data_IF_919384909422
#
_entry.id   IF_919384909422
#
_cell.length_a   1.000
_cell.length_b   1.000
_cell.length_c   1.000
_cell.angle_alpha   90.00
_cell.angle_beta   90.00
_cell.angle_gamma   90.00
#
_symmetry.space_group_name_H-M   'P 1'
#
loop_
_entity.id
_entity.type
_entity.pdbx_description
1 polymer ?
#
# COMPACT_ATOMS: atom_id res chain seq x y z
N UNK A 1 24.36 4.47 -3.22
CA UNK A 1 24.08 6.06 -4.29
C UNK A 1 22.20 5.80 -4.32
N UNK A 2 22.08 7.07 -3.91
CA UNK A 2 20.33 7.32 -3.86
C UNK A 2 20.05 7.55 -4.99
N UNK A 3 18.79 6.93 -5.39
CA UNK A 3 18.63 7.63 -6.41
C UNK A 3 17.77 9.12 -6.55
N UNK A 4 17.63 9.50 -7.24
CA UNK A 4 16.67 11.11 -7.24
C UNK A 4 15.17 11.08 -7.36
N UNK A 5 14.93 9.67 -7.33
CA UNK A 5 13.34 9.28 -7.52
C UNK A 5 13.33 8.41 -6.20
N UNK A 6 13.96 8.18 -5.26
CA UNK A 6 13.92 7.74 -4.68
C UNK A 6 13.30 8.48 -3.03
N UNK A 7 11.79 8.11 -3.12
CA UNK A 7 11.07 9.21 -2.11
C UNK A 7 11.06 8.15 -0.51
N UNK A 8 10.99 8.88 0.40
CA UNK A 8 11.09 7.82 1.64
C UNK A 8 9.52 7.60 1.52
N UNK A 9 9.42 6.19 2.05
CA UNK A 9 7.92 5.77 2.13
C UNK A 9 6.85 6.58 2.64
N UNK A 10 6.99 7.12 3.60
CA UNK A 10 6.03 8.39 4.29
C UNK A 10 5.78 9.27 3.30
N UNK A 11 6.31 9.51 2.52
CA UNK A 11 5.88 10.73 1.92
C UNK A 11 5.62 10.41 0.44
N UNK A 12 5.42 8.81 -0.28
CA UNK A 12 5.04 8.62 -1.25
C UNK A 12 3.07 8.63 -1.29
N UNK A 13 2.84 9.18 -2.58
CA UNK A 13 1.41 9.02 -2.52
C UNK A 13 0.48 7.69 -2.54
N UNK A 14 1.80 7.13 -3.14
CA UNK A 14 1.11 5.57 -3.54
C UNK A 14 2.36 4.46 -3.77
N UNK A 15 2.14 3.27 -2.88
CA UNK A 15 3.14 2.55 -2.35
C UNK A 15 2.68 1.43 -3.39
N UNK A 16 4.20 0.67 -3.71
CA UNK A 16 3.90 -0.66 -4.47
C UNK A 16 3.27 -2.00 -3.61
N UNK A 17 3.29 -3.07 -3.58
CA UNK A 17 2.70 -3.86 -2.76
C UNK A 17 3.52 -4.20 -1.43
N UNK A 18 4.95 -4.15 -2.18
CA UNK A 18 6.30 -4.65 -1.03
C UNK A 18 6.48 -3.51 0.24
N UNK A 19 6.44 -2.28 -0.42
CA UNK A 19 6.31 -1.23 0.20
C UNK A 19 5.08 -1.04 1.05
N UNK A 20 4.02 -1.39 0.89
CA UNK A 20 3.00 -1.51 1.50
C UNK A 20 3.35 -2.39 2.78
N UNK A 21 3.97 -3.53 1.97
CA UNK A 21 4.43 -4.62 3.53
C UNK A 21 5.61 -3.87 4.68
N UNK A 22 6.04 -3.74 4.10
CA UNK A 22 7.31 -2.87 4.39
C UNK A 22 6.43 -1.72 5.78
N UNK A 23 6.30 -1.09 4.94
CA UNK A 23 5.71 0.23 5.79
C UNK A 23 4.65 -0.43 6.99
N UNK A 24 3.93 -1.47 6.43
CA UNK A 24 2.84 -1.74 7.44
C UNK A 24 3.23 -2.68 8.68
N UNK A 25 4.13 -3.50 7.81
CA UNK A 25 4.74 -4.98 8.74
C UNK A 25 3.92 -5.85 8.86
N UNK A 26 2.70 -5.78 7.43
CA UNK A 26 1.68 -6.85 7.31
C UNK A 26 2.04 -7.90 5.80
N UNK A 27 2.15 -8.64 6.17
CA UNK A 27 2.63 -10.04 4.39
C UNK A 27 1.99 -9.21 3.80
N UNK A 28 2.82 -9.57 2.61
CA UNK A 28 2.43 -9.39 0.88
C UNK A 28 1.59 -10.13 0.77
N UNK A 29 1.27 -11.15 0.83
CA UNK A 29 0.13 -12.13 0.56
C UNK A 29 -1.33 -11.79 1.16
N UNK A 30 -1.23 -11.44 2.25
CA UNK A 30 -1.87 -10.51 3.10
C UNK A 30 -2.74 -8.98 2.06
N UNK A 31 -1.72 -8.41 2.20
CA UNK A 31 -1.68 -7.21 1.67
C UNK A 31 -2.84 -7.91 -0.22
N UNK A 32 -1.93 -8.27 -0.65
CA UNK A 32 -2.58 -9.01 -2.08
C UNK A 32 -3.87 -9.35 -1.89
N UNK A 33 -4.36 -10.12 -1.17
CA UNK A 33 -5.63 -10.26 -0.61
C UNK A 33 -6.40 -9.48 -0.55
N UNK A 34 -5.83 -8.24 0.01
CA UNK A 34 -6.91 -6.80 0.27
C UNK A 34 -7.43 -6.20 -0.91
N UNK A 35 -5.71 -6.38 -1.40
CA UNK A 35 -6.12 -5.29 -2.84
C UNK A 35 -7.20 -5.78 -3.86
N UNK A 36 -7.62 -7.32 -3.82
CA UNK A 36 -8.04 -8.52 -4.85
C UNK A 36 -9.38 -8.12 -4.16
N UNK A 37 -9.96 -7.40 -2.90
CA UNK A 37 -11.13 -7.54 -2.32
C UNK A 37 -11.98 -6.25 -3.46
N UNK A 38 -13.38 -7.14 -3.67
CA UNK A 38 -14.28 -5.87 -4.38
C UNK A 38 -14.34 -4.43 -3.41
N UNK A 39 -14.46 -3.80 -4.00
CA UNK A 39 -14.50 -2.12 -3.30
C UNK A 39 -13.81 -1.96 -2.11
N UNK A 40 -12.16 -1.86 -2.88
CA UNK A 40 -10.86 -2.34 -2.07
C UNK A 40 -10.75 -0.36 -2.24
N UNK A 41 -10.45 0.37 -1.01
CA UNK A 41 -10.50 1.77 -0.73
C UNK A 41 -9.20 2.35 -1.04
N UNK A 42 -8.60 1.90 -0.92
CA UNK A 42 -6.64 1.69 -1.06
C UNK A 42 -5.95 1.10 -2.38
N UNK A 43 -6.57 0.39 -3.34
CA UNK A 43 -6.37 -0.07 -4.84
C UNK A 43 -6.07 1.40 -5.52
N UNK A 44 -4.95 1.32 -6.22
CA UNK A 44 -4.76 2.00 -7.64
C UNK A 44 -4.62 1.02 -8.49
N UNK A 45 -5.29 1.53 -10.09
CA UNK A 45 -4.55 0.26 -10.51
C UNK A 45 -3.66 1.38 -12.07
N UNK A 46 -2.32 0.71 -12.23
CA UNK A 46 -2.21 1.89 -13.50
C UNK A 46 -1.49 0.42 -14.32
N UNK A 47 -2.17 0.70 -15.32
CA UNK A 47 -2.02 -0.32 -16.43
C UNK A 47 -1.87 -1.61 -16.02
N UNK A 48 -1.14 -2.49 -16.40
CA UNK A 48 -0.96 -3.87 -14.81
C UNK A 48 -1.12 -4.12 -13.70
N UNK A 49 -0.51 -3.18 -13.20
CA UNK A 49 0.22 -2.97 -12.06
C UNK A 49 -0.59 -1.96 -11.14
N UNK A 50 -0.95 -3.28 -9.63
CA UNK A 50 -1.49 -2.82 -8.72
C UNK A 50 -0.92 -1.80 -7.80
N UNK A 51 -1.04 -0.65 -7.14
CA UNK A 51 -0.54 0.19 -6.16
C UNK A 51 -1.43 0.60 -5.02
N UNK A 52 -0.78 0.75 -3.91
CA UNK A 52 -1.65 1.02 -2.98
C UNK A 52 -1.67 2.45 -2.52
N UNK A 53 -2.47 3.13 -1.78
CA UNK A 53 -3.11 4.85 -1.90
C UNK A 53 -2.40 4.51 -0.68
N UNK A 54 -1.35 5.38 0.01
CA UNK A 54 -0.86 5.05 1.43
C UNK A 54 -1.46 5.67 2.34
N UNK A 55 -2.39 6.65 1.50
CA UNK A 55 -3.52 7.83 3.03
C UNK A 55 -4.83 6.75 3.05
N UNK A 56 -5.00 6.55 2.50
CA UNK A 56 -6.66 5.34 2.21
C UNK A 56 -5.94 4.02 2.81
N UNK A 57 -4.71 3.47 2.80
CA UNK A 57 -4.33 2.42 3.75
C UNK A 57 -3.72 2.72 4.66
N UNK A 58 -3.31 3.55 5.04
CA UNK A 58 -3.68 4.07 6.81
C UNK A 58 -4.49 3.88 7.39
N UNK A 59 -5.53 4.83 7.12
CA UNK A 59 -6.62 4.66 7.34
C UNK A 59 -7.31 3.32 7.73
N UNK A 60 -7.42 2.67 6.34
CA UNK A 60 -8.17 1.30 6.96
C UNK A 60 -7.17 0.37 7.60
N UNK A 61 -6.02 0.33 8.31
CA UNK A 61 -5.24 -0.27 9.12
C UNK A 61 -5.70 0.12 10.03
N UNK A 62 -6.12 1.12 10.41
CA UNK A 62 -6.44 1.94 11.74
C UNK A 62 -7.53 1.74 11.85
N UNK A 63 -8.56 1.30 11.32
CA UNK A 63 -9.98 1.53 11.77
C UNK A 63 -10.41 0.03 11.75
N UNK A 64 -9.66 -0.78 10.61
CA UNK A 64 -10.02 -2.03 10.50
C UNK A 64 -8.88 -3.22 11.14
N UNK A 65 -7.67 -3.53 10.97
CA UNK A 65 -7.04 -3.82 11.49
C UNK A 65 -6.38 -3.70 13.20
N UNK A 66 -6.56 -2.64 14.11
CA UNK A 66 -6.36 -2.28 15.37
C UNK A 66 -7.13 -3.44 16.25
N UNK A 67 -5.93 -3.33 16.65
CA UNK A 67 -5.68 -4.81 17.69
C UNK A 67 -6.00 -3.96 19.55
#
# INVERSE_FOLDING_TARGET
>A
MISPERVPIHLKVTLTIREAAEYSNIGINKIDNLLRTPNCPFVLYVGTKKLVKRKEFEQFISQKLII
#
